data_IF_397254578086
#
_entry.id   IF_397254578086
#
_cell.length_a   1.000
_cell.length_b   1.000
_cell.length_c   1.000
_cell.angle_alpha   90.00
_cell.angle_beta   90.00
_cell.angle_gamma   90.00
#
_symmetry.space_group_name_H-M   'P 1'
#
loop_
_entity.id
_entity.type
_entity.pdbx_description
1 polymer ?
#
# COMPACT_ATOMS: atom_id res chain seq x y z
N UNK A 1 26.98 -5.72 9.61
CA UNK A 1 25.65 -5.33 8.88
C UNK A 1 24.40 -6.54 9.64
N UNK A 2 23.40 -5.77 10.35
CA UNK A 2 22.00 -6.30 10.58
C UNK A 2 21.19 -6.97 8.94
N UNK A 3 21.45 -8.15 9.66
CA UNK A 3 20.39 -8.52 8.42
C UNK A 3 19.30 -8.39 8.23
N UNK A 4 18.51 -7.90 7.18
CA UNK A 4 17.13 -7.40 7.17
C UNK A 4 16.44 -8.46 7.12
N UNK A 5 14.99 -8.09 8.15
CA UNK A 5 13.92 -9.01 8.15
C UNK A 5 13.66 -9.70 6.88
N UNK A 6 13.34 -11.01 6.72
CA UNK A 6 12.85 -11.68 5.06
C UNK A 6 11.87 -10.61 4.52
N UNK A 7 10.87 -10.25 5.50
CA UNK A 7 9.46 -9.29 4.72
C UNK A 7 10.26 -8.17 4.12
N UNK A 8 11.33 -7.58 4.41
CA UNK A 8 11.66 -6.37 3.80
C UNK A 8 11.97 -6.76 2.36
N UNK A 9 12.96 -7.79 2.45
CA UNK A 9 13.83 -8.16 1.37
C UNK A 9 12.30 -8.47 0.11
N UNK A 10 11.70 -8.80 0.60
CA UNK A 10 10.16 -9.30 -0.58
C UNK A 10 9.38 -8.55 -0.65
N UNK A 11 8.92 -7.18 0.09
CA UNK A 11 9.32 -6.16 -0.42
C UNK A 11 9.48 -5.52 -1.61
N UNK A 12 11.02 -5.24 -1.17
CA UNK A 12 12.18 -4.72 -1.92
C UNK A 12 12.16 -5.47 -3.20
N UNK A 13 11.88 -6.90 -3.96
CA UNK A 13 11.71 -7.68 -4.82
C UNK A 13 10.37 -7.44 -5.44
N UNK A 14 9.33 -7.05 -4.47
CA UNK A 14 8.17 -6.30 -5.28
C UNK A 14 8.33 -4.54 -5.62
N UNK A 15 8.86 -4.01 -5.09
CA UNK A 15 8.87 -2.24 -5.66
C UNK A 15 9.65 -2.56 -6.46
N UNK A 16 10.71 -3.50 -6.87
CA UNK A 16 11.57 -3.67 -7.97
C UNK A 16 10.84 -3.77 -9.59
N UNK A 17 9.70 -4.31 -9.30
CA UNK A 17 8.85 -4.49 -10.30
C UNK A 17 7.65 -3.16 -10.51
N UNK A 18 7.68 -2.27 -10.20
CA UNK A 18 7.18 -0.98 -10.06
C UNK A 18 8.08 -0.50 -10.97
N UNK A 19 7.27 0.82 -12.26
CA UNK A 19 7.72 1.65 -12.93
C UNK A 19 9.10 2.61 -12.59
N UNK A 20 10.65 2.32 -12.87
CA UNK A 20 11.92 3.37 -12.69
C UNK A 20 11.55 4.28 -11.79
N UNK A 21 10.85 5.92 -11.83
CA UNK A 21 11.31 6.84 -10.51
C UNK A 21 10.65 6.06 -9.57
N UNK A 22 9.67 5.72 -9.61
CA UNK A 22 8.35 5.62 -8.50
C UNK A 22 9.50 4.18 -7.64
N UNK A 23 9.59 3.12 -8.19
CA UNK A 23 10.50 1.89 -7.77
C UNK A 23 11.54 2.30 -6.84
N UNK A 24 12.13 3.49 -7.44
CA UNK A 24 13.52 4.01 -6.28
C UNK A 24 12.73 4.49 -4.90
N UNK A 25 11.94 5.46 -5.59
CA UNK A 25 11.11 6.46 -4.67
C UNK A 25 10.38 5.35 -3.26
N UNK A 26 10.04 4.55 -3.91
CA UNK A 26 9.61 3.21 -3.08
C UNK A 26 10.46 3.16 -1.80
N UNK A 27 11.47 2.47 -2.89
CA UNK A 27 12.42 1.39 -1.73
C UNK A 27 13.28 2.53 -0.70
N UNK A 28 13.41 4.11 -1.15
CA UNK A 28 14.03 5.19 -0.27
C UNK A 28 13.18 5.25 0.94
N UNK A 29 11.44 5.53 0.73
CA UNK A 29 10.72 5.32 1.75
C UNK A 29 10.64 4.47 2.61
N UNK A 30 11.01 3.16 1.91
CA UNK A 30 10.55 2.04 2.92
C UNK A 30 12.21 2.05 3.61
N UNK A 31 12.89 1.94 3.18
CA UNK A 31 14.89 2.50 4.01
C UNK A 31 14.14 3.21 5.22
N UNK A 32 13.51 4.50 4.53
CA UNK A 32 13.32 5.46 5.65
C UNK A 32 12.50 5.06 6.90
N UNK A 33 11.35 4.33 6.20
CA UNK A 33 10.45 3.51 7.75
C UNK A 33 11.28 2.88 8.51
N UNK A 34 11.86 1.46 7.96
CA UNK A 34 12.74 0.33 8.50
C UNK A 34 13.88 1.34 9.53
N UNK A 35 14.49 1.78 8.81
CA UNK A 35 15.00 2.60 9.61
C UNK A 35 14.40 3.69 11.20
N UNK A 36 13.54 4.05 10.73
CA UNK A 36 12.90 5.23 11.99
C UNK A 36 12.17 4.34 12.35
N UNK A 37 11.08 3.68 12.04
CA UNK A 37 10.45 2.67 12.74
C UNK A 37 9.64 1.11 12.44
N UNK A 38 11.12 0.59 12.96
CA UNK A 38 11.39 -1.02 12.40
C UNK A 38 10.39 -1.71 13.09
N UNK A 39 9.34 -1.56 14.00
CA UNK A 39 8.61 -1.76 14.90
C UNK A 39 7.23 -1.34 14.40
N UNK A 40 6.95 -0.36 13.44
CA UNK A 40 5.47 -0.04 13.25
C UNK A 40 4.54 -0.99 12.63
N UNK A 41 2.81 -0.91 13.86
CA UNK A 41 1.77 -2.38 13.73
C UNK A 41 1.39 -1.63 12.43
N UNK A 42 0.81 -2.71 11.72
CA UNK A 42 -0.18 -2.72 10.59
C UNK A 42 -1.71 -2.12 10.97
N UNK A 43 -2.16 -1.88 12.56
CA UNK A 43 -3.50 -1.01 13.01
C UNK A 43 -3.09 -0.87 14.21
N UNK A 44 -4.13 -0.33 15.32
CA UNK A 44 -3.96 -0.03 16.08
C UNK A 44 -4.87 -1.23 17.53
N UNK A 45 -5.14 -2.10 16.83
CA UNK A 45 -5.96 -3.41 17.43
C UNK A 45 -7.25 -4.05 16.43
N UNK A 46 -6.64 -4.04 15.27
CA UNK A 46 -6.93 -4.93 14.09
C UNK A 46 -6.36 -6.06 14.06
N UNK A 47 -6.06 -5.85 12.05
CA UNK A 47 -4.97 -6.70 11.92
C UNK A 47 -3.73 -6.04 11.67
N UNK A 48 -2.78 -7.07 12.15
CA UNK A 48 -1.40 -7.05 12.23
C UNK A 48 -0.76 -6.02 13.04
N UNK A 49 -1.77 -6.15 14.45
CA UNK A 49 -1.57 -5.01 15.30
C UNK A 49 -0.58 -5.70 16.03
N UNK A 50 0.81 -5.76 15.92
CA UNK A 50 2.04 -6.28 16.73
C UNK A 50 3.12 -5.72 15.91
N UNK A 51 4.23 -5.54 16.19
CA UNK A 51 5.40 -5.12 16.18
C UNK A 51 5.97 -5.51 15.00
N UNK A 52 6.38 -4.41 14.22
CA UNK A 52 6.33 -5.16 12.89
C UNK A 52 5.04 -5.38 11.84
N UNK A 53 4.13 -5.61 12.73
CA UNK A 53 3.10 -5.73 11.73
C UNK A 53 2.84 -5.04 10.15
N UNK A 54 3.06 -3.57 10.57
CA UNK A 54 2.56 -2.50 8.82
C UNK A 54 3.94 -3.35 7.85
N UNK A 55 4.97 -3.72 7.66
CA UNK A 55 5.59 -4.82 7.11
C UNK A 55 5.33 -5.61 6.70
N UNK A 56 4.59 -6.92 7.46
CA UNK A 56 3.69 -7.99 7.16
C UNK A 56 2.48 -7.92 6.67
N UNK A 57 1.58 -6.49 6.91
CA UNK A 57 0.79 -5.76 5.82
C UNK A 57 1.01 -5.97 4.38
N UNK A 58 2.14 -5.02 4.19
CA UNK A 58 2.62 -4.54 3.39
C UNK A 58 2.75 -5.40 1.88
N UNK A 59 4.02 -6.58 2.72
CA UNK A 59 4.55 -8.07 2.22
C UNK A 59 2.76 -8.56 1.68
N UNK A 60 2.40 -8.89 2.07
CA UNK A 60 0.97 -9.57 1.92
C UNK A 60 0.06 -9.37 0.65
N UNK A 61 -0.12 -7.65 0.93
CA UNK A 61 -0.39 -7.25 0.32
C UNK A 61 0.05 -7.32 -1.50
N UNK A 62 1.12 -6.80 -1.30
CA UNK A 62 2.09 -6.89 -2.80
C UNK A 62 2.00 -8.31 -3.13
N UNK A 63 2.19 -9.78 -2.25
CA UNK A 63 2.07 -10.77 -2.85
C UNK A 63 0.98 -11.33 -3.62
N UNK A 64 -0.32 -11.00 -2.94
CA UNK A 64 -1.51 -11.46 -3.13
C UNK A 64 -1.96 -10.03 -4.46
N UNK A 65 -1.38 -9.17 -4.40
CA UNK A 65 -1.18 -8.29 -5.84
C UNK A 65 -0.88 -9.31 -6.95
N UNK A 66 0.39 -9.31 -6.87
CA UNK A 66 1.06 -10.41 -7.83
C UNK A 66 0.77 -11.38 -8.01
N UNK A 67 -0.29 -12.06 -7.53
CA UNK A 67 -0.68 -13.55 -7.40
C UNK A 67 -1.81 -13.49 -8.40
N UNK A 68 -2.89 -12.35 -8.07
CA UNK A 68 -4.03 -12.22 -8.45
C UNK A 68 -3.90 -11.88 -9.94
N UNK A 69 -3.02 -10.47 -10.11
CA UNK A 69 -2.82 -9.73 -11.22
C UNK A 69 -2.61 -10.75 -12.31
N UNK A 70 -1.33 -12.34 -12.32
CA UNK A 70 -1.13 -13.29 -12.95
C UNK A 70 -2.13 -13.84 -13.24
N UNK A 71 -3.21 -14.31 -12.17
CA UNK A 71 -4.42 -15.21 -12.43
C UNK A 71 -5.01 -14.64 -13.30
N UNK A 72 -5.54 -13.17 -13.35
CA UNK A 72 -6.80 -12.51 -13.59
C UNK A 72 -6.07 -12.15 -15.25
N UNK A 73 -4.65 -11.35 -15.43
CA UNK A 73 -4.29 -11.43 -16.72
C UNK A 73 -4.17 -12.51 -17.61
N UNK A 74 -4.55 -13.95 -16.88
CA UNK A 74 -4.63 -15.20 -18.19
C UNK A 74 -5.87 -15.07 -18.84
N UNK A 75 -7.08 -14.41 -17.67
CA UNK A 75 -8.30 -14.45 -18.11
C UNK A 75 -8.51 -13.74 -19.24
N UNK A 76 -8.63 -12.27 -19.15
CA UNK A 76 -9.20 -11.12 -19.86
C UNK A 76 -7.84 -9.93 -19.59
N UNK A 77 -7.81 -9.02 -20.70
CA UNK A 77 -7.11 -7.80 -20.72
C UNK A 77 -7.44 -7.03 -19.62
N UNK A 78 -6.61 -6.48 -19.03
CA UNK A 78 -6.67 -5.90 -17.51
C UNK A 78 -6.19 -4.03 -18.01
N UNK A 79 -7.04 -3.39 -17.58
CA UNK A 79 -7.07 -2.46 -18.36
C UNK A 79 -5.83 -0.96 -17.35
N UNK A 80 -4.90 -2.19 -16.46
CA UNK A 80 -4.01 -1.30 -15.70
C UNK A 80 -2.71 -2.20 -15.92
N UNK A 81 -1.29 -1.69 -15.37
CA UNK A 81 -0.41 -2.40 -15.16
C UNK A 81 -0.12 -3.31 -13.69
N UNK A 82 0.42 -3.69 -13.74
CA UNK A 82 0.79 -4.57 -12.33
C UNK A 82 1.98 -3.29 -11.69
N UNK A 83 2.46 -2.62 -11.99
CA UNK A 83 3.20 -1.74 -11.74
C UNK A 83 2.38 -0.42 -11.20
N UNK A 84 1.21 -0.21 -11.42
CA UNK A 84 -0.21 1.09 -10.91
C UNK A 84 0.04 -0.07 -10.01
N UNK A 85 -0.46 -1.23 -9.78
CA UNK A 85 -1.55 -1.91 -8.64
C UNK A 85 -0.38 -2.00 -7.00
N UNK A 86 1.00 -2.18 -7.83
CA UNK A 86 1.91 -2.36 -6.44
C UNK A 86 2.44 -0.78 -6.15
N UNK A 87 2.11 0.02 -6.85
CA UNK A 87 2.41 1.31 -6.76
C UNK A 87 1.52 1.72 -5.56
N UNK A 88 0.16 1.78 -5.50
CA UNK A 88 -1.08 2.17 -5.29
C UNK A 88 -1.15 1.46 -3.41
N UNK A 89 -0.71 0.32 -4.00
CA UNK A 89 -0.60 -0.72 -2.48
C UNK A 89 0.36 -0.13 -1.68
N UNK A 90 1.59 -0.01 -2.15
CA UNK A 90 2.91 0.45 -1.17
C UNK A 90 2.31 1.80 -0.57
N UNK A 91 1.20 2.85 -1.22
CA UNK A 91 1.33 4.06 -0.98
C UNK A 91 0.09 4.12 0.54
N UNK A 92 -1.20 2.94 0.04
CA UNK A 92 -2.37 3.00 0.64
C UNK A 92 -2.10 3.82 2.40
N UNK A 93 -1.49 2.99 3.12
CA UNK A 93 -1.22 3.33 4.13
C UNK A 93 0.16 3.81 4.67
N UNK A 94 0.97 4.18 4.09
CA UNK A 94 2.26 5.46 4.42
C UNK A 94 2.11 5.93 5.07
N UNK A 95 1.37 6.39 5.56
CA UNK A 95 1.12 7.18 7.15
C UNK A 95 1.39 6.64 8.31
N UNK A 96 0.98 5.35 8.42
CA UNK A 96 0.73 4.28 9.58
C UNK A 96 2.13 4.27 10.45
N UNK A 97 3.14 4.26 9.51
CA UNK A 97 4.74 3.85 10.67
C UNK A 97 4.86 5.13 11.78
N UNK A 98 4.09 6.63 10.77
CA UNK A 98 4.34 7.93 11.52
C UNK A 98 3.32 7.69 12.60
N UNK A 99 2.04 7.62 12.35
CA UNK A 99 0.52 7.49 12.89
C UNK A 99 0.74 6.87 14.67
N UNK A 100 1.52 5.46 14.15
CA UNK A 100 1.68 4.83 15.08
C UNK A 100 2.91 4.77 16.10
N UNK A 101 3.95 5.70 15.53
CA UNK A 101 5.39 5.89 16.57
C UNK A 101 5.07 6.50 17.90
N UNK A 102 3.81 6.67 18.54
CA UNK A 102 3.72 7.39 19.84
C UNK A 102 4.19 8.92 19.90
N UNK A 103 4.83 9.14 18.98
CA UNK A 103 5.47 11.11 18.72
C UNK A 103 4.21 11.70 18.97
N UNK A 104 3.61 12.96 19.15
CA UNK A 104 2.88 13.47 19.13
C UNK A 104 3.06 14.36 18.00
N UNK A 105 1.69 14.11 16.73
CA UNK A 105 1.89 14.36 15.24
C UNK A 105 0.40 14.99 15.18
N UNK A 106 0.36 16.62 15.14
CA UNK A 106 -0.98 17.37 15.18
C UNK A 106 -0.84 16.81 13.64
N UNK A 107 -0.77 16.27 12.74
CA UNK A 107 -1.15 16.24 11.34
C UNK A 107 -1.86 15.03 11.14
N UNK A 108 -3.22 15.24 10.49
CA UNK A 108 -4.07 14.17 9.75
C UNK A 108 -3.58 13.39 8.62
N UNK A 109 -3.97 11.95 8.91
CA UNK A 109 -3.43 10.90 8.17
C UNK A 109 -3.27 11.23 6.47
N UNK A 110 -4.36 11.56 6.23
CA UNK A 110 -4.57 12.10 4.58
C UNK A 110 -3.07 14.03 4.69
N UNK A 111 -2.75 14.07 5.70
CA UNK A 111 -1.34 15.39 6.02
C UNK A 111 -0.86 14.51 5.53
N UNK A 112 -0.17 13.77 6.59
CA UNK A 112 1.12 12.70 6.78
C UNK A 112 1.02 12.10 5.19
N UNK A 113 0.58 11.23 4.90
CA UNK A 113 0.30 11.16 3.21
C UNK A 113 0.79 11.76 1.79
N UNK A 114 -0.25 12.93 2.11
CA UNK A 114 0.47 13.64 1.15
C UNK A 114 1.58 14.53 1.12
N UNK A 115 1.75 14.95 2.40
CA UNK A 115 3.64 15.06 2.68
C UNK A 115 4.24 13.75 2.63
N UNK A 116 4.66 13.29 2.53
CA UNK A 116 5.21 12.29 2.21
C UNK A 116 5.50 11.62 0.83
N UNK A 117 4.14 11.98 0.16
CA UNK A 117 4.22 11.31 -1.50
C UNK A 117 5.39 12.67 -2.59
N UNK A 118 4.48 14.34 -1.32
CA UNK A 118 5.70 15.33 -2.24
C UNK A 118 6.86 15.20 -1.74
N UNK A 119 7.26 15.01 -0.23
CA UNK A 119 8.81 14.74 -0.12
C UNK A 119 9.71 14.02 -1.06
N UNK A 120 8.98 12.78 -1.07
CA UNK A 120 9.73 11.82 -1.63
C UNK A 120 9.40 11.54 -3.37
N UNK A 121 8.74 12.81 -3.83
CA UNK A 121 8.80 13.50 -4.86
C UNK A 121 7.65 12.27 -5.77
N UNK A 122 6.61 11.77 -5.46
CA UNK A 122 6.06 10.10 -6.07
C UNK A 122 5.08 11.38 -7.28
N UNK A 123 5.65 10.42 -8.60
CA UNK A 123 4.72 11.06 -10.10
C UNK A 123 3.52 10.13 -9.79
N UNK A 124 2.36 10.20 -9.64
CA UNK A 124 1.29 9.63 -9.83
C UNK A 124 0.09 10.35 -10.90
N UNK A 125 -0.36 9.35 -11.67
CA UNK A 125 -1.61 10.01 -12.29
C UNK A 125 -2.76 9.86 -11.59
N UNK A 126 -3.62 10.68 -12.34
CA UNK A 126 -5.57 10.54 -12.12
C UNK A 126 -6.19 9.19 -11.15
N UNK A 127 -5.52 7.94 -12.15
CA UNK A 127 -5.89 6.46 -11.43
C UNK A 127 -5.45 6.50 -10.08
N UNK A 128 -4.10 6.20 -10.30
CA UNK A 128 -3.18 6.22 -8.75
C UNK A 128 -4.22 6.91 -7.68
N UNK A 129 -4.44 7.91 -7.95
CA UNK A 129 -5.23 9.08 -6.72
C UNK A 129 -6.41 8.68 -6.21
N UNK A 130 -6.91 8.20 -7.58
CA UNK A 130 -8.39 7.68 -7.22
C UNK A 130 -8.26 6.21 -6.74
N UNK A 131 -7.48 5.31 -6.94
CA UNK A 131 -7.41 4.36 -6.34
C UNK A 131 -6.68 4.26 -5.01
N UNK A 132 -5.76 5.19 -4.80
CA UNK A 132 -5.18 5.70 -3.36
C UNK A 132 -7.09 6.53 -2.53
N UNK A 133 -7.74 7.16 -3.17
CA UNK A 133 -9.30 7.65 -2.46
C UNK A 133 -9.73 6.28 -2.46
N UNK A 134 -10.25 5.15 -2.63
CA UNK A 134 -11.51 4.13 -2.45
C UNK A 134 -10.99 2.47 -2.29
N UNK A 135 -9.44 2.96 -1.78
CA UNK A 135 -8.89 1.19 -1.57
C UNK A 135 -9.69 0.69 -0.13
N UNK A 136 -9.87 1.58 0.52
CA UNK A 136 -10.79 1.18 1.61
C UNK A 136 -12.57 1.10 1.69
N UNK A 137 -13.15 1.30 -0.19
CA UNK A 137 -14.29 1.10 -0.83
C UNK A 137 -14.85 2.71 -0.13
N UNK A 138 -16.12 2.56 -1.23
CA UNK A 138 -16.78 4.10 -1.64
C UNK A 138 -16.95 4.35 -0.85
N UNK A 139 -17.46 3.85 0.40
CA UNK A 139 -17.42 4.66 1.93
C UNK A 139 -19.25 5.68 0.79
N UNK A 140 -19.67 6.86 1.43
CA UNK A 140 -20.37 8.05 0.90
C UNK A 140 -20.47 8.13 -0.34
N UNK A 141 -19.37 8.07 -1.02
CA UNK A 141 -19.64 7.93 -2.54
C UNK A 141 -20.20 6.88 -2.92
N UNK A 142 -20.55 5.83 -2.71
CA UNK A 142 -21.55 4.53 -3.32
C UNK A 142 -22.42 5.10 -3.75
N UNK A 143 -22.44 4.97 -5.11
CA UNK A 143 -24.32 5.12 -5.45
C UNK A 143 -24.62 3.96 -7.09
N UNK A 144 -25.66 3.39 -6.58
CA UNK A 144 -26.77 2.43 -7.45
C UNK A 144 -26.45 2.44 -9.11
N UNK A 145 -26.35 3.65 -9.16
CA UNK A 145 -26.19 3.90 -10.94
C UNK A 145 -25.19 4.63 -11.41
N UNK A 146 -23.87 4.35 -10.87
CA UNK A 146 -22.67 4.82 -10.94
C UNK A 146 -21.87 4.37 -10.85
N UNK A 147 -20.86 3.66 -11.02
CA UNK A 147 -19.31 3.03 -10.68
C UNK A 147 -18.44 4.05 -10.63
N UNK A 148 -18.22 4.24 -8.86
CA UNK A 148 -17.24 5.31 -8.68
C UNK A 148 -15.76 4.38 -8.70
N UNK A 149 -15.53 3.45 -8.32
CA UNK A 149 -14.20 2.29 -8.34
C UNK A 149 -13.80 2.29 -9.79
N UNK A 150 -12.79 2.69 -9.86
CA UNK A 150 -11.91 1.70 -11.69
C UNK A 150 -11.84 0.35 -11.28
N UNK A 151 -11.20 0.26 -12.42
CA UNK A 151 -10.61 -1.63 -12.17
C UNK A 151 -9.41 -1.66 -11.24
N UNK A 152 -8.79 -0.33 -11.64
CA UNK A 152 -7.40 -0.23 -10.57
C UNK A 152 -8.01 -0.35 -9.47
N UNK A 153 -8.81 0.84 -8.61
CA UNK A 153 -9.39 0.68 -7.11
C UNK A 153 -9.75 -0.46 -6.65
N UNK A 154 -11.17 -1.17 -7.84
CA UNK A 154 -11.64 -2.44 -7.23
C UNK A 154 -10.55 -3.48 -7.05
N UNK A 155 -9.39 -3.62 -7.62
CA UNK A 155 -7.96 -4.86 -7.55
C UNK A 155 -7.15 -4.55 -6.42
N UNK A 156 -7.04 -3.14 -5.96
CA UNK A 156 -6.32 -2.85 -4.67
C UNK A 156 -7.45 -2.86 -3.47
N UNK A 157 -8.55 -2.74 -3.70
CA UNK A 157 -9.32 -3.20 -2.57
C UNK A 157 -9.66 -4.42 -2.40
N UNK A 158 -9.53 -5.14 -3.06
CA UNK A 158 -9.90 -6.58 -3.14
C UNK A 158 -8.45 -7.42 -2.27
N UNK A 159 -7.08 -6.83 -2.83
CA UNK A 159 -5.73 -7.28 -2.19
C UNK A 159 -6.14 -6.67 -0.72
N UNK A 160 -6.08 -5.44 -0.23
CA UNK A 160 -6.08 -4.63 0.78
C UNK A 160 -7.07 -5.86 1.81
N UNK A 161 -8.28 -5.99 1.22
CA UNK A 161 -9.57 -6.59 2.40
C UNK A 161 -9.26 -8.11 2.44
N UNK A 162 -8.42 -8.73 1.89
CA UNK A 162 -7.90 -10.09 1.94
C UNK A 162 -6.52 -10.02 2.86
N UNK A 163 -6.04 -9.14 2.83
CA UNK A 163 -4.96 -9.21 3.82
C UNK A 163 -5.64 -8.99 5.47
N UNK A 164 -6.24 -8.02 5.47
CA UNK A 164 -7.09 -7.53 6.70
C UNK A 164 -7.93 -7.89 7.30
N UNK A 165 -8.75 -8.77 6.14
CA UNK A 165 -9.86 -10.01 6.79
C UNK A 165 -10.28 -11.29 6.70
N UNK A 166 -8.97 -11.89 5.25
CA UNK A 166 -9.01 -13.42 5.52
C UNK A 166 -7.73 -14.28 6.65
N UNK A 167 -6.86 -13.21 6.60
CA UNK A 167 -6.01 -14.17 7.55
C UNK A 167 -5.57 -12.98 8.73
N UNK A 168 -6.90 -12.78 9.33
CA UNK A 168 -6.56 -11.94 10.35
C UNK A 168 -5.99 -12.87 11.21
N UNK A 169 -4.91 -12.55 12.43
CA UNK A 169 -4.32 -13.12 13.37
C UNK A 169 -4.71 -11.87 14.31
#
# INVERSE_FOLDING_TARGET
>A
MVALKPEITNIISYLLKIDDNNSFRCIKLLNFFVDKYPDAPGSSGNHQAYPGGYYTHVNDILEYATMLYKSLSKKDYLSFSLSDALLVLFLHDIEKPIKYSGEDNPETDAQIRSRLINEFGFELTNEHLLALKYIHGEGQDYRKDKRVMTPLCAFCHCCDVISARIFYK
#
